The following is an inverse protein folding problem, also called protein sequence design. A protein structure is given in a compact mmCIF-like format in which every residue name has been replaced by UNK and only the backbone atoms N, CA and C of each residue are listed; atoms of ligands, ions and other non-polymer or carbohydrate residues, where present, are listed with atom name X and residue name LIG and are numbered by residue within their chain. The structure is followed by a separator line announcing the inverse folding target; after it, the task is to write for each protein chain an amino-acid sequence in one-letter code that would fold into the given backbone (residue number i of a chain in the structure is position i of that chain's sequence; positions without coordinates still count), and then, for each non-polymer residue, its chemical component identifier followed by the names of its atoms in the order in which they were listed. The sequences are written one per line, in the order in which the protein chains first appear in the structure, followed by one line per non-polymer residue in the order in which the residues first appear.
data_IF_990917757398
#
_entry.id   IF_990917757398
#
_cell.length_a   1.000
_cell.length_b   1.000
_cell.length_c   1.000
_cell.angle_alpha   90.00
_cell.angle_beta   90.00
_cell.angle_gamma   90.00
#
_symmetry.space_group_name_H-M   'P 1'
#
loop_
_entity.id
_entity.type
_entity.pdbx_description
1 polymer ?
#
# COMPACT_ATOMS: atom_id res chain seq x y z
N UNK A 1 -1.18 -6.07 5.00
CA UNK A 1 -1.43 -4.49 5.91
C UNK A 1 -2.26 -3.97 5.55
N UNK A 2 -2.54 -2.28 5.77
CA UNK A 2 -3.56 -1.61 5.22
C UNK A 2 -2.70 -0.71 4.73
N UNK A 3 -3.18 0.30 4.63
CA UNK A 3 -2.41 1.35 3.98
C UNK A 3 -1.76 2.60 4.83
N UNK A 4 -2.41 2.89 5.95
CA UNK A 4 -1.96 3.29 7.23
C UNK A 4 -0.79 2.64 7.97
N UNK A 5 -0.45 1.40 7.65
CA UNK A 5 0.21 0.50 8.30
C UNK A 5 1.40 0.19 7.15
N UNK A 6 1.29 0.26 5.90
CA UNK A 6 2.49 0.29 4.83
C UNK A 6 2.86 2.09 5.44
N UNK A 7 1.70 3.55 5.07
CA UNK A 7 2.40 4.18 5.70
C UNK A 7 3.38 4.90 6.66
N UNK A 8 3.06 3.72 8.07
CA UNK A 8 3.87 4.17 9.27
C UNK A 8 5.02 3.24 8.67
N UNK A 9 5.35 2.28 8.45
CA UNK A 9 6.64 1.60 7.99
C UNK A 9 7.23 1.83 7.04
N UNK A 10 6.82 2.42 6.08
CA UNK A 10 7.75 3.29 4.90
C UNK A 10 8.55 4.41 5.01
N UNK A 11 7.56 5.22 5.88
CA UNK A 11 7.34 6.08 6.10
C UNK A 11 6.81 7.76 5.02
N UNK A 12 6.39 6.68 4.24
CA UNK A 12 5.57 7.49 3.03
C UNK A 12 3.66 7.75 3.46
N UNK A 13 3.68 9.38 3.01
CA UNK A 13 2.16 9.43 2.90
C UNK A 13 1.17 8.48 2.13
N UNK A 14 0.15 8.43 2.90
CA UNK A 14 -0.81 7.36 2.55
C UNK A 14 -1.29 7.85 0.59
N UNK A 15 -0.85 9.50 0.67
CA UNK A 15 -0.93 10.05 -0.40
C UNK A 15 -0.08 9.68 -1.28
N UNK A 16 0.95 9.57 -1.27
CA UNK A 16 2.24 9.31 -2.33
C UNK A 16 1.86 7.39 -2.57
N UNK A 17 1.45 6.64 -1.30
CA UNK A 17 0.99 5.55 -1.69
C UNK A 17 -0.28 5.33 -2.66
N UNK A 18 -1.05 5.84 -2.55
CA UNK A 18 -2.22 5.98 -3.59
C UNK A 18 -1.47 6.43 -4.86
N UNK A 19 -0.73 7.24 -4.98
CA UNK A 19 -0.28 7.43 -6.17
C UNK A 19 0.79 6.57 -7.17
N UNK A 20 1.54 5.73 -5.74
CA UNK A 20 2.25 4.83 -6.51
C UNK A 20 1.37 3.68 -6.63
N UNK A 21 0.15 3.19 -6.08
CA UNK A 21 -0.46 2.54 -6.75
C UNK A 21 -1.22 2.64 -8.22
N UNK A 22 -1.67 3.95 -8.17
CA UNK A 22 -2.18 4.43 -9.12
C UNK A 22 -1.28 4.55 -10.80
N UNK A 23 0.08 4.75 -10.66
CA UNK A 23 1.43 4.37 -11.31
C UNK A 23 1.73 2.59 -11.52
N UNK A 24 1.01 1.90 -10.77
CA UNK A 24 1.13 0.35 -10.98
C UNK A 24 2.73 0.80 -10.00
N UNK A 25 3.29 1.17 -9.55
CA UNK A 25 4.31 0.66 -8.64
C UNK A 25 4.32 -0.41 -7.57
N UNK A 26 3.13 -0.22 -6.81
CA UNK A 26 3.30 -1.20 -5.91
C UNK A 26 1.49 -1.74 -5.94
N UNK A 27 1.63 -2.62 -5.31
CA UNK A 27 -0.37 -4.00 -5.97
C UNK A 27 -0.95 -3.84 -4.82
N UNK A 28 -2.40 -2.89 -4.57
CA UNK A 28 -3.46 -3.88 -3.39
C UNK A 28 -4.18 -4.66 -3.93
N UNK A 29 -3.71 -5.90 -2.69
CA UNK A 29 -5.42 -6.96 -2.83
C UNK A 29 -6.44 -6.68 -2.57
N UNK A 30 -7.26 -6.73 -3.26
CA UNK A 30 -8.53 -7.01 -2.19
C UNK A 30 -8.90 -7.98 -1.66
N UNK A 31 -9.78 -7.35 -0.33
CA UNK A 31 -10.02 -8.77 1.08
C UNK A 31 -10.97 -8.90 0.84
N UNK A 32 -11.83 -10.06 0.85
CA UNK A 32 -13.45 -10.65 1.12
C UNK A 32 -14.12 -9.55 1.53
N UNK A 33 -13.57 -8.97 2.55
CA UNK A 33 -14.13 -7.68 3.83
C UNK A 33 -13.95 -6.39 3.00
N UNK A 34 -13.77 -6.43 1.71
CA UNK A 34 -13.63 -4.52 0.94
C UNK A 34 -12.68 -4.12 0.95
N UNK A 35 -12.21 -4.41 2.20
CA UNK A 35 -10.71 -3.41 2.22
C UNK A 35 -9.09 -3.71 0.79
N UNK A 36 -8.74 -2.88 1.43
CA UNK A 36 -7.26 -3.05 0.53
C UNK A 36 -6.24 -3.50 1.83
N UNK A 37 -5.47 -4.56 0.89
CA UNK A 37 -4.33 -5.18 1.71
C UNK A 37 -3.04 -5.05 0.54
N UNK A 38 -2.34 -4.69 1.46
CA UNK A 38 -0.91 -4.51 0.40
C UNK A 38 -0.34 -5.63 1.34
N UNK A 39 1.15 -5.79 0.45
CA UNK A 39 1.72 -6.92 0.69
C UNK A 39 2.67 -6.97 1.27
N UNK A 40 3.48 -7.72 2.36
CA UNK A 40 4.88 -7.29 2.72
C UNK A 40 5.73 -6.43 1.62
N UNK A 41 5.86 -7.01 0.44
CA UNK A 41 6.95 -7.28 -0.30
C UNK A 41 6.67 -5.50 -1.20
N UNK A 42 5.75 -4.92 -0.81
CA UNK A 42 5.11 -3.31 -1.10
C UNK A 42 6.19 -2.26 -0.11
N UNK A 43 6.68 -2.53 0.75
CA UNK A 43 7.60 -2.12 2.11
C UNK A 43 9.08 -1.89 1.27
N UNK A 44 9.01 -2.72 0.81
CA UNK A 44 10.57 -2.94 -0.33
C UNK A 44 11.23 -2.24 -1.38
N UNK A 45 9.40 -1.70 -1.99
CA UNK A 45 9.36 -0.92 -3.83
C UNK A 45 8.98 0.30 -3.15
N UNK A 46 8.72 0.96 -2.10
CA UNK A 46 8.36 2.61 -1.92
C UNK A 46 9.87 3.25 -1.16
#
# INVERSE_FOLDING_TARGET
MRIGELSERTGVSRRMLRYYEEQELIASRRCANGYRDYPEPCVDRV
#
